data_IF_465643897290
#
_entry.id   IF_465643897290
#
_cell.length_a   1.000
_cell.length_b   1.000
_cell.length_c   1.000
_cell.angle_alpha   90.00
_cell.angle_beta   90.00
_cell.angle_gamma   90.00
#
_symmetry.space_group_name_H-M   'P 1'
#
loop_
_entity.id
_entity.type
_entity.pdbx_description
1 polymer ?
#
# COMPACT_ATOMS: atom_id res chain seq x y z
N UNK A 1 -27.86 22.90 -35.67
CA UNK A 1 -27.35 22.54 -34.09
C UNK A 1 -25.73 22.73 -34.32
N UNK A 2 -25.60 23.32 -33.59
CA UNK A 2 -23.70 23.68 -33.78
C UNK A 2 -23.23 23.23 -32.22
N UNK A 3 -22.49 22.39 -32.13
CA UNK A 3 -22.02 21.05 -31.07
C UNK A 3 -21.23 22.50 -30.11
N UNK A 4 -20.94 22.53 -29.15
CA UNK A 4 -20.49 23.40 -28.29
C UNK A 4 -18.39 22.96 -28.47
N UNK A 5 -18.54 23.94 -28.89
CA UNK A 5 -16.50 23.53 -28.77
C UNK A 5 -16.06 23.21 -27.69
N UNK A 6 -15.44 22.61 -27.00
CA UNK A 6 -14.61 21.97 -26.05
C UNK A 6 -13.38 22.73 -25.79
N UNK A 7 -14.01 23.91 -24.86
CA UNK A 7 -12.61 24.57 -24.11
C UNK A 7 -11.83 23.79 -23.96
N UNK A 8 -10.65 23.79 -24.06
CA UNK A 8 -9.51 23.11 -23.16
C UNK A 8 -9.46 24.25 -21.49
N UNK A 9 -10.19 23.89 -20.60
CA UNK A 9 -9.82 24.29 -19.09
C UNK A 9 -8.79 23.89 -18.95
N UNK A 10 -8.08 25.06 -18.20
CA UNK A 10 -6.95 25.09 -17.83
C UNK A 10 -6.87 24.10 -15.95
N UNK A 11 -6.54 23.57 -15.62
CA UNK A 11 -6.68 22.58 -14.49
C UNK A 11 -6.23 23.96 -13.27
N UNK A 12 -7.17 24.17 -12.21
CA UNK A 12 -6.74 25.31 -10.99
C UNK A 12 -5.32 25.09 -10.58
N UNK A 13 -5.09 26.77 -10.60
CA UNK A 13 -3.65 26.86 -9.81
C UNK A 13 -3.78 26.78 -8.77
N UNK A 14 -3.17 26.15 -7.99
CA UNK A 14 -2.55 25.92 -6.86
C UNK A 14 -2.42 27.11 -6.15
N UNK A 15 -3.40 27.55 -5.46
CA UNK A 15 -3.40 29.26 -4.31
C UNK A 15 -2.49 29.28 -3.41
N UNK A 16 -1.22 29.94 -3.14
CA UNK A 16 -0.22 30.28 -2.31
C UNK A 16 -1.04 31.19 -1.14
N UNK A 17 -1.43 30.69 -0.30
CA UNK A 17 -2.02 31.32 1.24
C UNK A 17 -3.04 31.34 1.68
N UNK A 18 -3.33 31.65 2.87
CA UNK A 18 -4.49 31.49 3.40
C UNK A 18 -6.17 32.12 2.90
N UNK A 19 -6.11 32.35 1.21
CA UNK A 19 -7.23 32.42 0.77
C UNK A 19 -7.50 30.68 0.13
N UNK A 20 -8.61 29.74 0.60
CA UNK A 20 -9.10 28.54 0.56
C UNK A 20 -9.00 28.82 -1.47
N UNK A 21 -8.73 28.02 -1.90
CA UNK A 21 -8.78 27.78 -3.34
C UNK A 21 -10.67 27.41 -3.63
N UNK A 22 -11.44 27.92 -4.37
CA UNK A 22 -12.76 28.17 -4.08
C UNK A 22 -12.71 26.83 -4.81
N UNK A 23 -12.73 25.77 -4.19
CA UNK A 23 -12.95 24.38 -4.53
C UNK A 23 -14.80 24.29 -5.21
N UNK A 24 -15.25 23.65 -5.82
CA UNK A 24 -16.05 23.30 -6.93
C UNK A 24 -17.29 22.79 -5.97
N UNK A 25 -18.65 23.21 -5.54
CA UNK A 25 -19.13 22.82 -4.35
C UNK A 25 -20.02 21.58 -5.13
N UNK A 26 -20.16 21.45 -6.39
CA UNK A 26 -20.67 20.67 -7.10
C UNK A 26 -19.56 19.28 -7.30
N UNK A 27 -20.51 18.47 -6.32
CA UNK A 27 -19.36 16.82 -6.99
C UNK A 27 -19.49 16.31 -8.42
N UNK A 28 -20.15 16.90 -9.32
CA UNK A 28 -19.26 16.84 -10.81
C UNK A 28 -18.69 17.49 -11.26
N UNK A 29 -18.50 18.90 -11.33
CA UNK A 29 -17.20 19.57 -10.77
C UNK A 29 -15.98 19.39 -10.41
N UNK A 30 -16.20 19.24 -9.08
CA UNK A 30 -15.10 18.34 -8.53
C UNK A 30 -14.70 16.88 -9.38
N UNK A 31 -15.31 16.26 -9.56
CA UNK A 31 -14.43 15.08 -10.32
C UNK A 31 -14.33 15.88 -12.08
N UNK A 32 -15.02 16.15 -12.75
CA UNK A 32 -14.31 16.55 -13.68
C UNK A 32 -12.64 17.24 -13.30
N UNK A 33 -12.35 18.63 -12.23
CA UNK A 33 -11.53 19.19 -12.15
C UNK A 33 -10.26 17.74 -11.62
N UNK A 34 -10.75 16.87 -10.80
CA UNK A 34 -10.05 15.63 -9.90
C UNK A 34 -8.82 15.62 -11.54
N UNK A 35 -9.94 14.52 -12.28
CA UNK A 35 -9.91 14.12 -13.64
C UNK A 35 -8.18 15.27 -14.29
N UNK A 36 -8.66 15.95 -14.33
CA UNK A 36 -7.58 17.53 -15.14
C UNK A 36 -6.06 17.25 -14.66
N UNK A 37 -6.66 17.42 -13.14
CA UNK A 37 -5.16 17.62 -11.64
C UNK A 37 -4.54 16.07 -11.48
N UNK A 38 -5.07 14.60 -12.22
CA UNK A 38 -4.45 13.67 -12.34
C UNK A 38 -3.76 13.44 -13.61
N UNK A 39 -4.25 14.02 -14.53
CA UNK A 39 -3.52 14.01 -15.72
C UNK A 39 -2.33 14.88 -16.24
N UNK A 40 -2.61 16.20 -15.39
CA UNK A 40 -1.25 16.83 -15.04
C UNK A 40 -0.44 16.23 -13.81
N UNK A 41 -0.60 15.79 -13.09
CA UNK A 41 0.14 15.15 -12.02
C UNK A 41 1.20 13.84 -13.08
N UNK A 42 0.19 13.06 -13.63
CA UNK A 42 0.89 12.22 -14.19
C UNK A 42 1.94 12.79 -15.47
N UNK A 43 1.87 13.80 -15.99
CA UNK A 43 2.53 14.15 -17.09
C UNK A 43 3.68 14.74 -16.39
N UNK A 44 3.80 15.36 -14.95
CA UNK A 44 4.93 16.20 -14.43
C UNK A 44 5.53 14.60 -13.84
N UNK A 45 4.85 13.93 -13.41
CA UNK A 45 5.97 12.22 -13.25
C UNK A 45 6.84 12.09 -14.52
N UNK A 46 6.39 12.04 -15.93
CA UNK A 46 6.79 11.24 -16.62
C UNK A 46 7.71 12.48 -17.16
N UNK A 47 8.01 13.78 -17.18
CA UNK A 47 8.80 14.53 -17.64
C UNK A 47 9.94 14.32 -16.22
N UNK A 48 9.57 14.63 -15.24
CA UNK A 48 10.67 14.55 -13.78
C UNK A 48 11.02 13.22 -14.40
N UNK A 49 10.85 12.11 -14.73
CA UNK A 49 11.67 10.65 -14.97
C UNK A 49 11.98 10.79 -16.12
N UNK A 50 11.65 11.74 -16.93
CA UNK A 50 12.77 11.86 -18.16
C UNK A 50 14.00 12.02 -18.24
N UNK A 51 14.13 12.71 -16.30
CA UNK A 51 15.58 13.16 -16.36
C UNK A 51 16.01 14.75 -16.39
N UNK A 52 14.93 15.45 -16.36
CA UNK A 52 15.16 16.87 -16.79
C UNK A 52 14.94 17.38 -15.25
N UNK A 53 15.27 17.29 -13.90
CA UNK A 53 15.48 17.71 -12.40
C UNK A 53 15.26 18.84 -12.50
N UNK A 54 14.13 19.55 -12.46
CA UNK A 54 13.73 20.97 -12.77
C UNK A 54 13.33 21.09 -10.71
N UNK A 55 13.92 21.86 -9.96
CA UNK A 55 13.19 21.66 -8.52
C UNK A 55 12.23 22.75 -8.78
N UNK A 56 11.67 23.42 -9.53
CA UNK A 56 10.54 24.15 -10.07
C UNK A 56 9.01 23.07 -10.23
N UNK A 57 9.52 22.37 -11.06
CA UNK A 57 8.59 20.81 -11.49
C UNK A 57 8.24 20.20 -10.16
N UNK A 58 9.57 19.88 -9.34
CA UNK A 58 9.19 18.88 -8.27
C UNK A 58 8.41 19.79 -7.09
N UNK A 59 8.53 20.76 -7.04
CA UNK A 59 7.58 22.28 -6.62
C UNK A 59 6.00 22.01 -6.58
N UNK A 60 5.73 22.09 -8.47
CA UNK A 60 4.53 21.93 -8.85
C UNK A 60 3.95 20.58 -8.74
N UNK A 61 4.96 19.40 -8.56
CA UNK A 61 3.98 18.08 -8.19
C UNK A 61 3.64 18.26 -6.93
N UNK A 62 4.60 18.60 -6.02
CA UNK A 62 3.86 18.99 -4.56
C UNK A 62 2.80 19.67 -4.42
N UNK A 63 2.77 20.56 -5.44
CA UNK A 63 1.11 21.48 -5.26
C UNK A 63 -0.05 21.08 -5.88
N UNK A 64 0.41 20.28 -6.76
CA UNK A 64 -0.57 19.76 -7.72
C UNK A 64 -0.85 17.99 -6.56
N UNK A 65 -0.19 17.29 -6.07
CA UNK A 65 -0.93 16.42 -5.09
C UNK A 65 -1.58 16.62 -4.02
N UNK A 66 -1.23 17.82 -3.53
CA UNK A 66 -1.90 18.29 -2.24
C UNK A 66 -3.27 19.06 -2.42
N UNK A 67 -3.40 19.17 -4.09
CA UNK A 67 -4.69 20.09 -4.59
C UNK A 67 -5.74 18.54 -5.15
N UNK A 68 -5.02 17.48 -5.17
CA UNK A 68 -5.56 16.05 -5.71
C UNK A 68 -6.78 15.53 -4.73
N UNK A 69 -5.66 15.95 -3.12
CA UNK A 69 -5.62 15.56 -1.69
C UNK A 69 -6.83 16.31 -1.16
N UNK A 70 -6.94 17.25 -1.45
CA UNK A 70 -8.15 18.52 -1.23
C UNK A 70 -9.53 17.71 -2.03
N UNK A 71 -9.44 18.45 -3.13
CA UNK A 71 -10.24 17.64 -4.16
C UNK A 71 -11.07 16.04 -3.74
N UNK A 72 -10.09 15.07 -3.09
CA UNK A 72 -10.54 13.97 -3.15
C UNK A 72 -11.33 13.67 -1.56
N UNK A 73 -11.05 14.70 -0.72
CA UNK A 73 -11.69 14.97 0.92
C UNK A 73 -12.83 15.86 0.61
N UNK A 74 -12.87 17.02 -0.22
CA UNK A 74 -14.09 17.67 -0.35
C UNK A 74 -15.19 16.56 -1.41
N UNK A 75 -14.64 15.66 -2.14
CA UNK A 75 -15.52 15.01 -2.77
C UNK A 75 -16.30 14.20 -1.57
N UNK A 76 -15.43 13.28 -0.99
CA UNK A 76 -15.76 12.33 0.34
C UNK A 76 -16.67 13.32 1.13
N UNK A 77 -16.71 14.59 1.27
CA UNK A 77 -17.72 15.31 2.07
C UNK A 77 -18.49 15.61 1.88
N UNK A 78 -18.63 16.11 0.78
CA UNK A 78 -20.20 16.23 -0.14
C UNK A 78 -20.66 15.27 -0.28
N UNK A 79 -20.14 13.79 -0.30
CA UNK A 79 -21.02 12.84 -0.77
C UNK A 79 -21.27 12.17 0.46
N UNK A 80 -20.88 12.06 2.31
CA UNK A 80 -21.25 12.31 2.73
C UNK A 80 -22.60 12.57 3.16
N UNK A 81 -22.36 14.47 2.96
CA UNK A 81 -23.67 15.10 3.49
C UNK A 81 -25.36 14.88 2.30
N UNK A 82 -24.62 14.31 1.02
CA UNK A 82 -25.35 13.80 0.14
C UNK A 82 -26.20 12.94 0.84
N UNK A 83 -25.52 11.53 1.42
CA UNK A 83 -25.95 10.83 1.57
C UNK A 83 -26.60 10.41 3.12
N UNK A 84 -26.88 12.11 3.73
CA UNK A 84 -27.53 11.79 5.00
C UNK A 84 -29.31 11.83 5.05
N UNK A 85 -29.31 12.04 3.81
CA UNK A 85 -31.09 11.77 3.40
C UNK A 85 -31.68 10.92 3.02
N UNK A 86 -30.81 9.42 2.95
CA UNK A 86 -31.32 8.40 2.34
C UNK A 86 -30.85 6.67 3.16
N UNK A 87 -31.43 6.94 4.16
CA UNK A 87 -31.11 5.65 5.15
C UNK A 87 -31.61 4.23 3.55
N UNK A 88 -30.89 3.49 3.05
CA UNK A 88 -30.89 2.36 3.26
C UNK A 88 -30.27 1.81 2.28
N UNK A 89 -28.75 1.26 2.60
CA UNK A 89 -27.74 0.27 1.74
C UNK A 89 -27.44 0.12 0.73
N UNK A 90 -26.29 0.91 0.63
CA UNK A 90 -24.99 0.10 -0.19
C UNK A 90 -23.73 0.60 0.49
N UNK A 91 -22.95 -0.01 0.62
CA UNK A 91 -21.06 0.24 1.19
C UNK A 91 -20.75 1.25 1.82
N UNK A 92 -20.53 1.01 2.74
CA UNK A 92 -19.59 1.82 3.56
C UNK A 92 -18.12 1.66 3.26
N UNK A 93 -16.74 1.98 2.46
CA UNK A 93 -15.94 1.96 2.82
C UNK A 93 -15.20 2.02 4.22
N UNK A 94 -15.69 1.46 4.84
CA UNK A 94 -14.95 1.00 6.53
C UNK A 94 -13.23 1.26 5.99
N UNK A 95 -12.24 1.47 6.69
CA UNK A 95 -11.11 1.54 6.36
C UNK A 95 -10.51 0.25 5.77
N UNK A 96 -10.50 0.59 4.44
CA UNK A 96 -10.24 -0.75 3.46
C UNK A 96 -9.20 -1.80 3.71
N UNK A 97 -9.38 -3.11 3.98
CA UNK A 97 -8.43 -4.01 4.12
C UNK A 97 -7.25 -3.71 3.98
N UNK A 98 -6.93 -2.88 2.74
CA UNK A 98 -5.57 -2.16 2.55
C UNK A 98 -4.58 -1.04 3.41
N UNK A 99 -5.97 -0.10 4.06
CA UNK A 99 -4.88 1.03 4.73
C UNK A 99 -4.78 0.12 6.18
N UNK A 100 -5.15 -1.10 6.76
CA UNK A 100 -4.88 -1.98 7.79
C UNK A 100 -3.29 -2.75 7.56
N UNK A 101 -3.64 -3.50 6.18
CA UNK A 101 -2.13 -4.21 5.68
C UNK A 101 -1.39 -3.04 5.57
N UNK A 102 -1.48 -1.81 4.81
CA UNK A 102 -0.31 -0.91 4.72
C UNK A 102 0.26 -0.41 6.36
N UNK A 103 -0.58 -0.39 7.56
CA UNK A 103 -0.57 0.18 8.82
C UNK A 103 0.45 -0.88 9.15
N UNK A 104 0.46 -2.21 9.12
CA UNK A 104 0.50 -3.24 9.92
C UNK A 104 2.27 -3.57 9.47
N UNK A 105 1.92 -3.21 7.48
CA UNK A 105 3.54 -3.40 7.22
C UNK A 105 4.24 -2.24 7.51
N UNK A 106 4.46 -1.02 7.73
CA UNK A 106 5.23 -0.31 7.73
C UNK A 106 5.62 -0.28 9.41
N UNK A 107 4.71 -0.92 10.87
CA UNK A 107 4.86 -1.16 12.05
C UNK A 107 5.97 -2.20 11.79
N UNK A 108 5.41 -3.53 11.04
CA UNK A 108 6.81 -4.53 11.00
C UNK A 108 8.26 -3.96 10.12
N UNK A 109 7.72 -3.05 9.23
CA UNK A 109 9.41 -2.22 8.22
C UNK A 109 9.92 -1.60 9.13
N UNK A 110 9.22 -1.06 10.14
CA UNK A 110 10.11 -0.13 11.29
C UNK A 110 10.96 -1.15 12.00
N UNK A 111 9.99 -2.15 13.03
CA UNK A 111 10.61 -3.03 13.72
C UNK A 111 12.04 -3.59 13.06
N UNK A 112 11.88 -4.49 11.93
CA UNK A 112 12.72 -4.83 11.20
C UNK A 112 14.32 -4.31 11.17
N UNK A 113 13.67 -2.44 10.90
CA UNK A 113 14.80 -1.53 10.89
C UNK A 113 15.71 -1.44 11.95
N UNK A 114 14.64 -1.31 13.37
CA UNK A 114 15.29 -1.21 14.28
C UNK A 114 16.52 -2.71 14.80
N UNK A 115 15.86 -3.71 14.48
CA UNK A 115 16.44 -5.04 14.75
C UNK A 115 18.22 -4.89 13.90
N UNK A 116 18.00 -4.09 12.71
CA UNK A 116 19.24 -4.31 11.84
C UNK A 116 20.26 -3.79 12.36
N UNK A 117 19.83 -2.16 12.61
CA UNK A 117 20.45 -1.34 13.00
C UNK A 117 21.15 -1.71 15.04
N UNK A 118 20.30 -2.28 15.67
CA UNK A 118 20.97 -3.14 16.79
C UNK A 118 21.82 -4.34 16.54
N UNK A 119 20.97 -5.08 15.75
CA UNK A 119 22.35 -5.70 15.24
C UNK A 119 23.87 -5.31 14.43
N UNK A 120 23.73 -4.48 13.46
CA UNK A 120 24.95 -3.83 13.27
C UNK A 120 25.38 -2.98 14.48
N UNK A 121 25.04 -2.65 15.34
CA UNK A 121 25.77 -2.20 16.45
C UNK A 121 26.37 -3.06 17.00
N UNK A 122 25.99 -4.64 16.91
CA UNK A 122 26.72 -5.30 17.61
C UNK A 122 27.65 -6.03 17.41
N UNK A 123 27.88 -6.19 15.53
CA UNK A 123 28.50 -6.33 14.75
C UNK A 123 29.55 -5.82 14.65
N UNK A 124 29.73 -4.16 15.03
CA UNK A 124 30.76 -3.09 15.00
C UNK A 124 31.08 -3.42 16.49
N UNK A 125 30.28 -3.37 17.56
CA UNK A 125 31.17 -3.48 19.28
C UNK A 125 32.12 -5.12 19.23
N UNK A 126 31.73 -6.29 18.25
CA UNK A 126 32.37 -7.34 17.96
C UNK A 126 33.85 -7.40 17.37
N UNK A 127 33.51 -6.40 16.14
CA UNK A 127 34.88 -6.27 15.45
C UNK A 127 35.72 -5.05 16.14
N UNK A 128 35.38 -4.46 16.80
CA UNK A 128 36.38 -3.78 17.91
C UNK A 128 37.08 -4.65 18.46
N UNK A 129 35.97 -5.37 19.08
CA UNK A 129 36.63 -6.39 20.04
C UNK A 129 37.96 -7.35 19.50
N UNK A 130 37.54 -7.77 18.64
CA UNK A 130 38.28 -8.67 18.02
C UNK A 130 39.41 -7.86 17.32
N UNK A 131 39.69 -7.01 16.68
CA UNK A 131 41.23 -5.39 17.03
C UNK A 131 41.67 -5.74 18.06
N UNK A 132 41.33 -5.48 19.04
CA UNK A 132 41.81 -5.34 20.51
C UNK A 132 42.20 -6.32 20.95
N UNK A 133 41.89 -7.40 20.76
CA UNK A 133 42.24 -8.77 21.02
C UNK A 133 43.64 -9.26 19.89
N UNK A 134 43.17 -8.77 18.76
CA UNK A 134 44.67 -8.56 17.27
C UNK A 134 45.79 -7.85 18.01
N UNK A 135 45.69 -6.77 18.52
CA UNK A 135 46.28 -5.79 19.29
C UNK A 135 47.61 -5.98 20.07
N UNK A 136 46.73 -6.88 20.94
CA UNK A 136 46.98 -7.56 21.97
C UNK A 136 48.38 -8.77 21.85
N UNK A 137 49.97 -8.73 21.80
CA UNK A 137 50.69 -9.46 21.45
C UNK A 137 50.72 -10.46 22.57
N UNK A 138 49.93 -10.95 23.56
CA UNK A 138 50.48 -11.78 24.52
C UNK A 138 49.23 -12.89 25.02
N UNK A 139 49.40 -13.29 23.67
CA UNK A 139 48.82 -15.42 23.76
C UNK A 139 49.68 -16.11 22.72
N UNK A 140 50.65 -16.51 23.16
CA UNK A 140 51.37 -17.54 22.48
C UNK A 140 50.15 -19.05 22.14
N UNK A 141 50.18 -19.73 21.04
CA UNK A 141 49.69 -21.04 21.01
C UNK A 141 48.08 -21.02 21.48
N UNK A 142 47.14 -21.37 20.41
CA UNK A 142 46.11 -22.98 20.77
C UNK A 142 46.46 -23.39 18.61
N UNK A 143 46.42 -24.82 19.17
CA UNK A 143 46.65 -25.70 17.61
C UNK A 143 46.39 -26.16 17.06
N UNK A 144 46.28 -26.66 16.05
CA UNK A 144 45.81 -27.76 15.04
C UNK A 144 44.36 -28.71 15.41
N UNK A 145 43.85 -27.81 16.39
CA UNK A 145 42.39 -29.08 16.62
C UNK A 145 41.11 -28.30 16.25
N UNK A 146 41.18 -26.81 15.85
CA UNK A 146 40.46 -25.85 15.46
C UNK A 146 39.24 -26.08 14.63
N UNK A 147 39.88 -27.08 13.82
CA UNK A 147 39.25 -27.14 12.27
C UNK A 147 38.25 -28.40 12.34
N UNK A 148 37.82 -29.38 13.30
CA UNK A 148 37.23 -30.69 13.46
C UNK A 148 36.16 -30.06 14.32
N UNK A 149 36.08 -28.83 14.90
CA UNK A 149 34.68 -28.87 16.33
C UNK A 149 34.00 -27.05 14.73
N UNK A 150 34.33 -26.67 14.35
CA UNK A 150 33.63 -26.28 12.74
C UNK A 150 32.79 -27.00 12.03
N UNK A 151 33.47 -28.02 11.46
CA UNK A 151 32.67 -28.66 10.37
C UNK A 151 31.43 -29.44 10.98
N UNK A 152 31.47 -29.80 12.63
CA UNK A 152 30.35 -30.18 13.96
C UNK A 152 29.32 -29.26 13.64
N UNK A 153 29.82 -27.49 13.79
CA UNK A 153 28.74 -26.79 14.00
C UNK A 153 28.30 -26.31 12.92
N UNK A 154 28.83 -26.04 11.81
CA UNK A 154 28.42 -25.21 10.31
C UNK A 154 27.44 -26.43 10.23
N UNK A 155 27.29 -28.10 10.13
CA UNK A 155 26.19 -29.14 9.99
C UNK A 155 25.31 -28.66 10.87
N UNK A 156 25.45 -28.70 12.05
CA UNK A 156 24.44 -27.92 13.24
C UNK A 156 23.71 -26.45 12.59
N UNK A 157 24.00 -25.74 11.79
CA UNK A 157 23.12 -24.80 11.44
C UNK A 157 22.22 -24.97 9.80
N UNK A 158 23.03 -25.56 8.82
CA UNK A 158 22.86 -26.54 7.84
C UNK A 158 21.56 -27.05 7.85
N UNK A 159 21.35 -27.90 8.78
CA UNK A 159 20.21 -28.49 9.03
C UNK A 159 19.21 -27.82 9.81
N UNK A 160 19.35 -26.61 10.68
CA UNK A 160 18.69 -25.89 11.19
C UNK A 160 17.94 -25.04 10.20
N UNK A 161 18.55 -24.53 9.21
CA UNK A 161 18.52 -23.72 8.11
C UNK A 161 17.19 -24.47 7.10
N UNK A 162 17.44 -25.80 7.12
CA UNK A 162 16.85 -26.44 5.86
C UNK A 162 15.82 -26.30 6.63
N UNK A 163 15.33 -27.22 8.30
CA UNK A 163 14.29 -26.96 8.92
C UNK A 163 13.53 -25.82 9.02
N UNK A 164 14.43 -24.87 9.19
CA UNK A 164 13.26 -23.54 8.79
C UNK A 164 12.77 -22.93 7.34
N UNK A 165 13.53 -23.60 6.26
CA UNK A 165 12.99 -23.58 5.10
C UNK A 165 11.81 -24.22 4.36
N UNK A 166 11.29 -25.09 5.07
CA UNK A 166 11.15 -26.57 5.40
C UNK A 166 9.44 -25.80 5.88
N UNK A 167 9.34 -25.35 7.07
CA UNK A 167 8.76 -24.57 8.03
C UNK A 167 7.94 -23.50 7.25
N UNK A 168 9.10 -22.47 6.61
CA UNK A 168 8.53 -21.57 5.91
C UNK A 168 7.82 -21.75 4.69
N UNK A 169 7.82 -23.03 4.27
CA UNK A 169 7.46 -23.41 2.54
C UNK A 169 5.42 -24.17 2.96
N UNK A 170 5.77 -24.69 4.54
CA UNK A 170 4.77 -25.25 4.85
C UNK A 170 3.79 -24.21 4.93
N UNK A 171 4.30 -23.20 6.18
CA UNK A 171 3.19 -22.44 5.84
C UNK A 171 2.52 -21.68 4.86
N UNK A 172 3.62 -21.30 4.21
CA UNK A 172 3.48 -20.60 3.06
C UNK A 172 1.93 -21.32 1.62
N UNK A 173 2.31 -22.78 1.82
CA UNK A 173 1.28 -23.35 1.18
C UNK A 173 -0.12 -23.54 1.92
N UNK A 174 0.30 -23.41 3.37
CA UNK A 174 -1.33 -23.41 4.43
C UNK A 174 -2.05 -21.54 3.89
N UNK A 175 -1.10 -20.82 3.80
CA UNK A 175 -1.65 -19.38 3.66
C UNK A 175 -2.45 -19.93 2.25
N UNK A 176 -1.60 -20.09 1.22
CA UNK A 176 -2.01 -20.26 -0.15
C UNK A 176 -3.21 -20.96 -0.45
N UNK A 177 -3.40 -22.22 0.53
CA UNK A 177 -4.30 -23.26 0.61
C UNK A 177 -5.62 -22.69 0.88
N UNK A 178 -5.71 -21.80 2.29
CA UNK A 178 -6.82 -21.34 2.91
C UNK A 178 -7.37 -19.70 1.96
N UNK A 179 -6.31 -18.96 1.37
CA UNK A 179 -6.62 -18.07 0.55
C UNK A 179 -7.39 -18.98 -0.93
N UNK A 180 -6.97 -20.09 -0.93
CA UNK A 180 -8.12 -21.06 -2.28
C UNK A 180 -9.52 -20.69 -2.07
N UNK A 181 -9.58 -21.67 -0.75
CA UNK A 181 -11.10 -21.87 0.12
C UNK A 181 -12.10 -20.57 0.28
N UNK A 182 -11.30 -19.72 0.51
CA UNK A 182 -11.58 -17.74 0.97
C UNK A 182 -12.35 -17.52 -0.49
N UNK A 183 -11.74 -17.55 -1.45
CA UNK A 183 -12.36 -17.38 -2.87
C UNK A 183 -13.30 -17.92 -3.36
N UNK A 184 -13.40 -19.47 -3.35
CA UNK A 184 -14.32 -20.60 -3.45
C UNK A 184 -15.54 -19.63 -2.63
N UNK A 185 -15.69 -19.91 -1.74
CA UNK A 185 -16.71 -19.84 -0.77
C UNK A 185 -17.24 -18.09 -0.94
N UNK A 186 -16.30 -17.23 -1.49
CA UNK A 186 -16.75 -16.03 -2.13
C UNK A 186 -17.72 -15.75 -3.41
N UNK A 187 -16.94 -16.72 -3.97
CA UNK A 187 -17.57 -16.98 -5.31
C UNK A 187 -18.79 -18.06 -4.93
N UNK A 188 -19.43 -18.65 -4.14
CA UNK A 188 -20.58 -19.22 -3.72
C UNK A 188 -21.44 -18.26 -3.35
N UNK A 189 -21.19 -17.62 -2.16
CA UNK A 189 -22.04 -16.08 -1.95
C UNK A 189 -22.22 -15.47 -2.76
N UNK A 190 -21.07 -15.03 -4.00
CA UNK A 190 -21.92 -14.05 -4.62
C UNK A 190 -22.70 -14.44 -6.07
N UNK A 191 -22.74 -16.18 -6.10
CA UNK A 191 -23.92 -17.01 -7.22
C UNK A 191 -25.06 -16.92 -6.61
N UNK A 192 -25.39 -16.94 -5.27
CA UNK A 192 -26.44 -17.34 -3.98
C UNK A 192 -27.22 -15.81 -4.01
N UNK A 193 -26.45 -14.80 -3.77
CA UNK A 193 -26.80 -13.68 -4.11
C UNK A 193 -27.88 -13.53 -4.96
N UNK A 194 -26.94 -13.63 -6.25
CA UNK A 194 -27.48 -13.78 -7.57
C UNK A 194 -28.42 -14.17 -8.51
N UNK A 195 -28.48 -15.53 -7.74
CA UNK A 195 -29.53 -16.27 -7.85
C UNK A 195 -31.01 -15.69 -6.99
N UNK A 196 -31.17 -15.27 -5.67
CA UNK A 196 -31.51 -14.80 -5.26
C UNK A 196 -32.50 -13.42 -5.62
N UNK A 197 -31.34 -12.28 -5.65
CA UNK A 197 -32.00 -11.53 -6.76
C UNK A 197 -32.85 -11.71 -8.13
N UNK A 198 -32.42 -12.86 -9.26
CA UNK A 198 -32.97 -13.43 -9.93
C UNK A 198 -34.44 -13.97 -9.39
N UNK A 199 -34.53 -15.09 -8.36
CA UNK A 199 -35.97 -15.35 -7.67
C UNK A 199 -36.66 -14.00 -7.67
N UNK A 200 -36.33 -13.45 -6.56
CA UNK A 200 -37.31 -12.15 -6.38
C UNK A 200 -37.55 -11.55 -7.62
N UNK A 201 -36.67 -10.50 -8.60
CA UNK A 201 -37.39 -10.38 -9.59
C UNK A 201 -38.21 -11.23 -10.74
N UNK A 202 -37.91 -12.43 -10.69
CA UNK A 202 -39.29 -13.44 -11.02
C UNK A 202 -40.74 -13.37 -10.54
N UNK A 203 -40.19 -13.51 -8.92
CA UNK A 203 -41.47 -13.38 -8.14
C UNK A 203 -42.51 -11.68 -8.48
N UNK A 204 -41.46 -10.75 -8.30
CA UNK A 204 -42.01 -9.20 -9.32
C UNK A 204 -42.83 -9.20 -10.46
N UNK A 205 -42.22 -10.38 -11.65
CA UNK A 205 -43.05 -10.33 -12.40
C UNK A 205 -44.22 -11.28 -12.58
N UNK A 206 -44.29 -11.92 -11.70
CA UNK A 206 -45.53 -13.39 -11.48
C UNK A 206 -46.66 -12.56 -10.83
N UNK A 207 -46.23 -11.56 -10.07
CA UNK A 207 -47.03 -10.83 -9.42
C UNK A 207 -48.12 -9.75 -10.23
N UNK A 208 -47.56 -9.09 -11.51
CA UNK A 208 -47.92 -8.69 -12.30
C UNK A 208 -48.99 -9.02 -13.34
N UNK A 209 -49.31 -9.99 -13.17
CA UNK A 209 -50.28 -10.52 -14.21
C UNK A 209 -51.55 -11.16 -13.46
N UNK A 210 -51.85 -10.06 -12.84
CA UNK A 210 -53.17 -10.73 -12.13
C UNK A 210 -53.89 -9.03 -12.08
#
# INVERSE_FOLDING_TARGET
>A
MVRPCCRYVSPLKPSYGRSAVELPTDPKAIVEELAKQEFLLSHLHDEIKSGISDPQKEEQLWDVQRLVTQLKRELKALKRRNDSALDEFDHEPGPCLEMFEEKHLIAVEMELRSRIESEQGTIDHLLDQINELRQNPLSLHADSETASLTVCEEKVWADKYEELENQTQMLTERIISERQKCVLLLAQVEMLSLANRNRKSSSYLEGLQY
#
